data_IF_263709103780
#
_entry.id   IF_263709103780
#
_cell.length_a   1.000
_cell.length_b   1.000
_cell.length_c   1.000
_cell.angle_alpha   90.00
_cell.angle_beta   90.00
_cell.angle_gamma   90.00
#
_symmetry.space_group_name_H-M   'P 1'
#
loop_
_entity.id
_entity.type
_entity.pdbx_description
1 polymer ?
#
# COMPACT_ATOMS: atom_id res chain seq x y z
N UNK A 1 13.73 18.35 -5.05
CA UNK A 1 14.40 17.30 -5.16
C UNK A 1 14.17 16.23 -6.07
N UNK A 2 15.93 16.00 -7.21
CA UNK A 2 15.31 14.76 -8.26
C UNK A 2 16.57 14.20 -7.54
N UNK A 3 17.15 12.81 -8.60
CA UNK A 3 18.28 12.03 -8.29
C UNK A 3 19.19 12.56 -8.15
N UNK A 4 19.63 13.50 -8.94
CA UNK A 4 21.13 13.99 -8.47
C UNK A 4 21.40 14.87 -7.28
N UNK A 5 20.09 14.86 -6.31
CA UNK A 5 20.15 15.78 -5.67
C UNK A 5 20.58 15.22 -4.09
N UNK A 6 20.73 13.83 -4.48
CA UNK A 6 20.67 12.82 -3.28
C UNK A 6 21.69 11.97 -3.13
N UNK A 7 22.65 11.87 -4.08
CA UNK A 7 24.19 11.36 -4.21
C UNK A 7 23.44 10.13 -4.85
N UNK A 8 22.59 9.86 -5.35
CA UNK A 8 21.84 8.24 -5.90
C UNK A 8 22.70 7.73 -7.02
N UNK A 9 23.43 8.52 -7.55
CA UNK A 9 24.24 8.08 -8.78
C UNK A 9 24.62 6.64 -8.84
N UNK A 10 25.15 6.32 -7.90
CA UNK A 10 25.34 4.63 -7.25
C UNK A 10 24.31 3.89 -7.62
N UNK A 11 23.22 4.55 -6.70
CA UNK A 11 22.16 3.93 -6.57
C UNK A 11 20.99 3.87 -7.80
N UNK A 12 21.00 4.87 -8.43
CA UNK A 12 20.12 4.93 -10.04
C UNK A 12 20.97 3.75 -10.95
N UNK A 13 22.49 3.74 -10.81
CA UNK A 13 22.87 2.82 -11.50
C UNK A 13 22.92 1.73 -11.09
N UNK A 14 22.78 1.32 -9.91
CA UNK A 14 22.43 -0.14 -9.19
C UNK A 14 20.99 -0.46 -9.45
N UNK A 15 19.97 0.54 -9.65
CA UNK A 15 18.55 -0.27 -10.01
C UNK A 15 18.45 -0.56 -11.90
N UNK A 16 19.34 0.32 -12.60
CA UNK A 16 19.50 0.44 -13.82
C UNK A 16 20.18 -1.19 -14.33
N UNK A 17 21.47 -1.79 -13.78
CA UNK A 17 22.30 -2.55 -13.60
C UNK A 17 21.21 -4.09 -13.38
N UNK A 18 19.89 -4.05 -12.40
CA UNK A 18 19.70 -4.66 -11.65
C UNK A 18 18.58 -5.52 -12.70
N UNK A 19 18.31 -4.73 -13.93
CA UNK A 19 17.60 -5.28 -14.93
C UNK A 19 18.36 -6.62 -15.58
N UNK A 20 19.42 -6.78 -15.58
CA UNK A 20 20.04 -7.78 -16.17
C UNK A 20 20.39 -8.93 -15.18
N UNK A 21 20.12 -9.30 -14.03
CA UNK A 21 20.39 -10.18 -12.90
C UNK A 21 18.74 -11.27 -12.65
N UNK A 22 18.92 -12.56 -13.65
CA UNK A 22 18.08 -13.58 -13.64
C UNK A 22 18.17 -14.22 -12.40
N UNK A 23 17.68 -13.24 -11.15
CA UNK A 23 16.68 -14.42 -10.02
C UNK A 23 15.30 -14.35 -10.45
N UNK A 24 15.20 -16.33 -9.51
CA UNK A 24 13.73 -16.16 -9.69
C UNK A 24 12.79 -15.58 -9.22
N UNK A 25 13.24 -14.51 -8.21
CA UNK A 25 12.59 -13.83 -7.42
C UNK A 25 12.92 -12.56 -7.28
N UNK A 26 12.42 -10.86 -7.61
CA UNK A 26 13.48 -9.79 -7.60
C UNK A 26 13.46 -9.29 -5.98
N UNK A 27 14.60 -9.12 -5.75
CA UNK A 27 14.78 -8.47 -4.21
C UNK A 27 15.10 -6.78 -4.05
N UNK A 28 14.35 -6.37 -3.41
CA UNK A 28 14.48 -4.93 -2.94
C UNK A 28 15.53 -4.37 -1.94
N UNK A 29 16.38 -4.03 -2.50
CA UNK A 29 17.20 -3.31 -1.74
C UNK A 29 16.94 -1.95 -0.88
N UNK A 30 17.55 -1.93 0.05
CA UNK A 30 16.72 -0.45 1.44
C UNK A 30 18.13 0.09 1.47
N UNK A 31 18.37 1.42 1.63
CA UNK A 31 19.13 2.15 2.63
C UNK A 31 18.88 3.35 3.57
N UNK A 32 19.12 3.44 4.25
CA UNK A 32 19.38 4.81 5.60
C UNK A 32 19.73 5.53 5.75
N UNK A 33 19.95 6.68 5.31
CA UNK A 33 20.12 7.92 4.96
C UNK A 33 20.19 8.43 6.23
N UNK A 34 19.63 8.48 6.66
CA UNK A 34 19.61 9.51 7.84
C UNK A 34 18.61 8.96 9.05
N UNK A 35 18.86 8.51 10.11
CA UNK A 35 17.97 8.07 11.17
C UNK A 35 18.08 8.91 12.51
N UNK A 36 17.03 9.22 13.59
CA UNK A 36 16.99 9.88 14.60
C UNK A 36 15.44 9.49 15.18
N UNK A 37 15.46 9.68 16.61
CA UNK A 37 13.96 9.76 17.15
C UNK A 37 12.99 10.29 16.44
N UNK A 38 12.90 11.43 16.10
CA UNK A 38 12.02 12.18 15.20
C UNK A 38 11.80 11.68 13.46
N UNK A 39 12.70 11.44 13.03
CA UNK A 39 12.47 10.97 11.29
C UNK A 39 13.34 9.93 11.22
N UNK A 40 13.26 9.26 9.92
CA UNK A 40 14.05 8.85 9.45
C UNK A 40 14.20 9.01 7.46
N UNK A 41 15.22 8.60 6.94
CA UNK A 41 15.15 8.93 5.36
C UNK A 41 15.39 7.56 4.67
N UNK A 42 15.04 7.17 3.97
CA UNK A 42 15.55 5.80 3.44
C UNK A 42 15.03 5.77 2.21
N UNK A 43 15.86 5.03 1.41
CA UNK A 43 15.74 4.83 -0.26
C UNK A 43 15.54 3.20 -0.51
N UNK A 44 14.47 2.90 -1.21
CA UNK A 44 14.14 1.72 -1.72
C UNK A 44 14.50 1.41 -3.29
N UNK A 45 15.29 0.58 -3.60
CA UNK A 45 15.23 0.07 -5.04
C UNK A 45 14.54 -0.78 -4.97
N UNK A 46 13.68 -0.92 -6.28
CA UNK A 46 12.81 -2.17 -6.55
C UNK A 46 13.32 -2.26 -7.78
N UNK A 47 13.71 -3.73 -8.62
CA UNK A 47 13.59 -4.05 -9.46
C UNK A 47 11.93 -4.08 -10.30
N UNK A 48 12.57 -4.07 -11.40
CA UNK A 48 11.23 -4.82 -12.56
C UNK A 48 10.19 -6.14 -11.89
N UNK A 49 9.18 -5.67 -11.68
CA UNK A 49 7.95 -6.41 -11.12
C UNK A 49 8.03 -6.89 -9.28
N UNK A 50 8.91 -6.27 -8.73
CA UNK A 50 9.16 -6.13 -7.10
C UNK A 50 7.75 -5.26 -6.78
N UNK A 51 7.52 -6.13 -5.46
CA UNK A 51 6.82 -5.51 -4.77
C UNK A 51 7.02 -5.14 -3.25
N UNK A 52 6.66 -4.19 -2.87
CA UNK A 52 6.51 -3.86 -1.79
C UNK A 52 4.94 -3.76 -1.45
N UNK A 53 4.79 -5.29 -0.34
CA UNK A 53 2.75 -5.68 -0.34
C UNK A 53 2.44 -4.86 0.40
N UNK A 54 1.19 -4.83 0.56
CA UNK A 54 0.45 -3.69 1.53
C UNK A 54 0.73 -3.79 2.87
N UNK A 55 1.18 -2.63 3.08
CA UNK A 55 1.53 -2.68 4.81
C UNK A 55 1.04 -0.89 5.35
N UNK A 56 1.15 -1.25 6.45
CA UNK A 56 0.35 0.23 7.23
C UNK A 56 2.06 1.24 7.71
N UNK A 57 1.44 2.08 8.39
CA UNK A 57 2.53 2.88 8.90
C UNK A 57 1.88 3.84 10.54
N UNK A 58 1.59 2.89 11.70
CA UNK A 58 0.96 2.69 12.69
C UNK A 58 1.24 4.72 13.44
N UNK A 59 0.80 5.21 13.57
CA UNK A 59 0.81 6.70 14.03
C UNK A 59 2.12 7.65 13.52
N UNK A 60 2.16 7.32 11.93
CA UNK A 60 3.38 8.05 11.58
C UNK A 60 2.75 8.89 9.90
N UNK A 61 3.36 9.68 10.21
CA UNK A 61 2.97 10.58 8.44
C UNK A 61 4.15 10.37 7.44
N UNK A 62 4.34 9.79 6.82
CA UNK A 62 5.29 9.78 5.72
C UNK A 62 4.97 10.23 4.07
N UNK A 63 6.36 11.24 3.72
CA UNK A 63 6.57 11.36 2.30
C UNK A 63 7.19 10.95 1.72
N UNK A 64 6.66 10.41 0.70
CA UNK A 64 7.64 9.37 -0.01
C UNK A 64 7.20 9.51 -2.08
N UNK A 65 8.48 9.82 -2.15
CA UNK A 65 8.64 10.34 -3.75
C UNK A 65 9.51 9.48 -4.59
N UNK A 66 8.88 9.42 -5.64
CA UNK A 66 9.49 8.12 -6.54
C UNK A 66 10.27 9.32 -7.91
N UNK A 67 11.29 8.69 -7.23
CA UNK A 67 13.06 9.48 -7.61
C UNK A 67 12.96 8.78 -9.12
N UNK A 68 13.18 7.83 -10.02
CA UNK A 68 13.27 6.87 -10.69
C UNK A 68 11.85 5.97 -11.20
N UNK A 69 12.43 5.57 -12.99
CA UNK A 69 11.14 4.63 -12.68
C UNK A 69 9.73 5.13 -12.80
N UNK A 70 8.47 3.95 -13.39
CA UNK A 70 7.50 3.81 -13.01
C UNK A 70 7.14 3.07 -12.26
N UNK A 71 5.85 2.80 -11.01
CA UNK A 71 5.80 1.70 -10.72
C UNK A 71 4.16 2.12 -10.38
N UNK A 72 3.24 0.87 -9.73
CA UNK A 72 1.83 1.49 -9.61
C UNK A 72 1.69 1.32 -8.17
N UNK A 73 0.60 2.34 -7.97
CA UNK A 73 0.26 2.79 -6.07
C UNK A 73 -1.08 2.19 -6.36
N UNK A 74 -1.17 1.77 -5.27
CA UNK A 74 -2.67 1.21 -4.26
C UNK A 74 -2.45 1.81 -2.78
N UNK A 75 -3.50 2.79 -2.35
CA UNK A 75 -3.21 2.82 -0.85
C UNK A 75 -5.28 3.22 -0.35
N UNK A 76 -5.03 3.03 0.54
CA UNK A 76 -5.78 2.44 1.49
C UNK A 76 -6.30 3.36 2.88
N UNK A 77 -7.39 3.36 3.39
CA UNK A 77 -7.71 4.51 4.56
C UNK A 77 -8.82 3.88 5.34
N UNK A 78 -8.65 3.78 6.68
CA UNK A 78 -9.93 2.72 7.46
C UNK A 78 -11.46 3.63 6.73
N UNK A 79 -12.05 2.88 6.14
CA UNK A 79 -13.60 3.35 6.68
C UNK A 79 -14.08 4.01 8.16
N UNK A 80 -14.85 4.89 7.86
CA UNK A 80 -15.31 5.33 9.54
C UNK A 80 -16.24 4.16 10.33
N UNK A 81 -15.93 3.70 11.86
CA UNK A 81 -15.75 2.94 12.99
C UNK A 81 -17.05 2.54 12.59
N UNK A 82 -17.61 0.72 12.20
CA UNK A 82 -18.38 -0.15 12.00
C UNK A 82 -18.72 -0.88 11.11
N UNK A 83 -17.23 -1.67 10.97
CA UNK A 83 -17.55 -2.66 9.90
C UNK A 83 -16.17 -3.40 10.23
N UNK A 84 -15.59 -3.86 10.95
CA UNK A 84 -15.02 -4.57 11.20
C UNK A 84 -15.78 -6.22 11.44
N UNK A 85 -15.35 -6.97 10.76
CA UNK A 85 -15.85 -8.46 10.33
C UNK A 85 -15.42 -9.24 11.76
N UNK A 86 -16.33 -9.62 12.56
CA UNK A 86 -15.90 -10.22 13.78
C UNK A 86 -15.51 -11.51 13.90
N UNK A 87 -15.11 -12.34 12.64
CA UNK A 87 -14.57 -13.48 12.15
C UNK A 87 -13.04 -13.48 12.19
N UNK A 88 -12.36 -15.05 12.44
CA UNK A 88 -10.84 -15.00 12.43
C UNK A 88 -10.90 -15.34 10.61
N UNK A 89 -9.73 -14.83 9.99
CA UNK A 89 -8.99 -13.65 9.93
C UNK A 89 -9.21 -11.94 10.07
N UNK A 90 -9.20 -11.72 11.16
CA UNK A 90 -9.80 -9.79 11.13
C UNK A 90 -9.33 -9.42 9.61
N UNK A 91 -10.93 -8.93 9.18
CA UNK A 91 -10.64 -8.25 8.23
C UNK A 91 -11.55 -7.06 8.31
N UNK A 92 -11.16 -6.10 8.13
CA UNK A 92 -11.30 -4.51 7.97
C UNK A 92 -11.83 -3.54 6.99
N UNK A 93 -12.58 -2.76 7.35
CA UNK A 93 -13.34 -2.14 5.96
C UNK A 93 -12.52 -0.85 5.47
N UNK A 94 -11.86 -1.02 4.87
CA UNK A 94 -11.14 0.25 3.98
C UNK A 94 -11.75 1.23 2.85
N UNK A 95 -10.95 2.04 2.70
CA UNK A 95 -11.75 2.79 1.65
C UNK A 95 -10.36 3.08 0.72
N UNK A 96 -10.05 2.70 -0.52
CA UNK A 96 -9.44 2.77 -1.73
C UNK A 96 -9.19 4.55 -1.50
N UNK A 97 -8.13 5.11 -1.30
CA UNK A 97 -7.52 6.49 -1.26
C UNK A 97 -6.98 6.74 -3.09
N UNK A 98 -5.90 5.73 -3.38
CA UNK A 98 -4.96 6.09 -4.57
C UNK A 98 -4.80 4.65 -5.24
N UNK A 99 -5.17 4.28 -6.80
CA UNK A 99 -5.46 3.51 -7.37
C UNK A 99 -4.54 4.19 -8.72
N UNK A 100 -3.04 3.87 -8.90
CA UNK A 100 -2.65 4.62 -9.93
C UNK A 100 -1.42 4.25 -10.81
N UNK A 101 -1.01 4.99 -11.66
CA UNK A 101 0.48 4.28 -12.40
C UNK A 101 0.73 5.61 -12.16
N UNK A 102 2.75 5.48 -11.08
CA UNK A 102 3.52 6.69 -11.20
C UNK A 102 4.27 6.57 -12.10
N UNK A 103 4.70 7.79 -12.74
CA UNK A 103 6.15 7.64 -13.91
C UNK A 103 7.34 9.28 -13.00
N UNK A 104 8.23 8.63 -12.87
CA UNK A 104 9.08 10.03 -12.54
C UNK A 104 9.06 10.57 -13.93
N UNK A 105 9.41 12.42 -13.82
CA UNK A 105 9.24 12.90 -12.37
C UNK A 105 7.85 13.11 -12.09
N UNK A 106 7.48 13.06 -10.96
CA UNK A 106 5.95 13.62 -10.05
C UNK A 106 5.89 14.12 -8.97
N UNK A 107 4.99 14.77 -8.06
CA UNK A 107 4.85 14.67 -7.20
C UNK A 107 5.28 13.94 -5.87
N UNK A 108 5.45 14.32 -4.74
CA UNK A 108 5.69 13.55 -3.93
C UNK A 108 4.21 12.88 -3.37
N UNK A 109 4.16 11.92 -2.45
CA UNK A 109 2.77 11.47 -2.11
C UNK A 109 2.84 11.51 -0.54
N UNK A 110 2.04 12.19 -0.03
CA UNK A 110 1.74 12.21 1.74
C UNK A 110 0.73 11.52 1.71
N UNK A 111 0.96 10.49 3.27
CA UNK A 111 -0.08 10.01 4.40
C UNK A 111 0.52 10.26 5.62
N UNK A 112 -0.46 10.34 6.52
CA UNK A 112 -1.40 10.67 7.93
C UNK A 112 -1.84 9.44 8.20
N UNK A 113 -1.31 9.05 9.68
CA UNK A 113 -1.59 8.33 10.91
C UNK A 113 -3.15 7.53 10.16
N UNK A 114 -4.44 8.03 10.26
CA UNK A 114 -5.59 8.06 9.34
C UNK A 114 -5.88 8.29 8.35
N UNK A 115 -5.10 8.88 7.51
CA UNK A 115 -5.40 9.66 6.47
C UNK A 115 -4.56 9.83 5.30
N UNK A 116 -5.01 9.96 3.72
CA UNK A 116 -3.98 9.97 2.63
C UNK A 116 -3.44 8.80 1.89
N UNK A 117 -3.89 7.65 2.59
CA UNK A 117 -3.66 6.05 2.46
C UNK A 117 -2.59 5.20 2.63
N UNK A 118 -2.82 5.57 4.28
CA UNK A 118 -1.76 4.76 5.55
C UNK A 118 -1.20 3.94 5.24
N UNK A 119 -2.35 2.95 4.73
CA UNK A 119 -2.50 1.50 4.33
C UNK A 119 -1.77 1.50 2.31
N UNK A 120 -0.64 0.83 2.08
CA UNK A 120 -0.05 1.33 0.48
C UNK A 120 0.59 0.21 0.11
N UNK A 121 0.25 0.15 -1.14
CA UNK A 121 1.17 -1.12 -1.93
C UNK A 121 1.86 -0.69 -2.82
N UNK A 122 2.95 -0.88 -3.20
CA UNK A 122 4.03 -0.33 -4.87
C UNK A 122 4.45 -1.50 -5.48
N UNK A 123 3.92 -1.41 -6.97
CA UNK A 123 4.25 -2.83 -7.79
C UNK A 123 5.21 -2.06 -8.86
N UNK A 124 6.16 -2.51 -8.62
CA UNK A 124 7.34 -1.95 -9.48
C UNK A 124 7.25 -2.33 -11.28
N UNK A 125 6.98 -1.04 -12.20
CA UNK A 125 6.97 -1.73 -13.46
C UNK A 125 8.07 -1.97 -14.23
N UNK A 126 8.79 -0.45 -13.61
CA UNK A 126 9.88 -0.57 -14.29
C UNK A 126 11.12 -0.34 -13.40
N UNK A 127 12.66 -0.87 -13.15
CA UNK A 127 13.46 -0.06 -12.01
C UNK A 127 13.13 0.57 -11.51
N UNK A 128 12.92 1.02 -10.23
CA UNK A 128 12.41 2.54 -9.24
C UNK A 128 13.09 2.58 -8.08
N UNK A 129 13.11 3.94 -8.07
CA UNK A 129 13.87 4.35 -7.22
C UNK A 129 13.28 5.09 -6.18
N UNK A 130 12.65 4.78 -4.92
CA UNK A 130 11.90 5.77 -4.15
C UNK A 130 12.29 6.27 -2.73
N UNK A 131 12.28 7.69 -2.47
CA UNK A 131 12.63 7.63 -1.15
C UNK A 131 11.53 8.47 -0.25
N UNK A 132 11.34 7.61 1.12
CA UNK A 132 10.87 7.73 2.01
C UNK A 132 11.62 8.56 2.96
N UNK A 133 10.48 9.61 3.62
CA UNK A 133 10.98 10.39 5.07
C UNK A 133 9.25 9.89 6.26
N UNK A 134 10.40 9.54 7.05
CA UNK A 134 8.86 8.60 7.60
C UNK A 134 9.39 9.06 9.62
N UNK A 135 8.27 9.75 9.88
CA UNK A 135 7.75 10.63 10.71
C UNK A 135 6.66 10.25 12.05
N UNK A 136 7.04 9.83 13.26
CA UNK A 136 8.52 9.29 13.55
C UNK A 136 8.61 7.63 12.91
N UNK A 137 9.98 7.40 12.76
CA UNK A 137 10.11 5.31 12.53
C UNK A 137 9.33 4.94 13.27
N UNK A 138 9.24 3.62 12.70
CA UNK A 138 8.72 2.36 13.45
C UNK A 138 9.51 2.06 14.42
N UNK A 139 9.27 1.28 15.22
CA UNK A 139 9.91 0.80 16.79
C UNK A 139 9.46 -0.12 16.87
N UNK A 140 9.90 -1.18 17.98
CA UNK A 140 9.06 -2.20 18.98
C UNK A 140 7.49 -2.12 18.71
N UNK A 141 7.37 -0.86 19.13
CA UNK A 141 5.80 -0.34 19.13
C UNK A 141 4.89 -0.33 18.11
N UNK A 142 5.27 0.07 16.99
CA UNK A 142 5.07 0.65 15.72
C UNK A 142 5.99 -0.19 14.59
N UNK A 143 5.32 -1.55 14.68
CA UNK A 143 6.01 -2.73 13.77
C UNK A 143 4.75 -2.37 12.47
N UNK A 144 4.87 -2.68 11.37
CA UNK A 144 4.27 -2.44 10.04
C UNK A 144 3.44 -3.69 10.06
N UNK A 145 2.32 -3.89 9.71
CA UNK A 145 1.75 -4.95 9.67
C UNK A 145 1.28 -4.65 7.89
N UNK A 146 1.17 -6.37 7.26
CA UNK A 146 0.94 -6.77 6.01
C UNK A 146 -0.16 -6.95 5.92
N UNK A 147 -0.91 -6.97 4.97
CA UNK A 147 -2.47 -6.73 4.28
C UNK A 147 -2.49 -7.43 3.05
N UNK A 148 -3.84 -8.19 2.79
CA UNK A 148 -4.10 -8.35 1.32
C UNK A 148 -5.59 -7.67 1.11
N UNK A 149 -5.42 -6.88 0.36
CA UNK A 149 -6.94 -6.80 -0.07
C UNK A 149 -7.93 -7.60 -0.66
N UNK A 150 -9.14 -7.61 -0.47
CA UNK A 150 -10.40 -8.37 -0.84
C UNK A 150 -11.56 -7.12 -1.21
N UNK A 151 -11.90 -7.66 -2.75
CA UNK A 151 -13.12 -6.61 -3.02
C UNK A 151 -14.27 -6.38 -2.09
N UNK A 152 -14.80 -5.57 -2.12
CA UNK A 152 -16.20 -5.31 -1.14
C UNK A 152 -17.07 -6.30 -1.19
N UNK A 153 -17.42 -7.02 -2.38
CA UNK A 153 -18.41 -8.04 -2.91
C UNK A 153 -18.16 -9.59 -1.85
N UNK A 154 -17.08 -9.07 -1.51
CA UNK A 154 -16.18 -10.93 -1.00
C UNK A 154 -16.46 -10.47 0.77
N UNK A 155 -17.59 -9.76 1.06
CA UNK A 155 -17.29 -9.21 2.66
C UNK A 155 -17.91 -10.96 3.14
N UNK A 156 -19.43 -11.48 2.13
CA UNK A 156 -20.03 -12.53 2.47
C UNK A 156 -18.55 -13.92 2.86
N UNK A 157 -17.76 -14.17 1.64
CA UNK A 157 -16.99 -14.97 1.91
C UNK A 157 -16.27 -15.12 3.59
N UNK A 158 -16.19 -14.47 4.57
CA UNK A 158 -15.09 -13.98 5.40
C UNK A 158 -16.51 -13.97 6.08
N UNK A 159 -17.53 -14.03 6.44
CA UNK A 159 -18.78 -14.76 7.44
C UNK A 159 -19.05 -16.21 7.24
N UNK A 160 -18.09 -16.73 6.33
CA UNK A 160 -18.64 -18.01 5.87
C UNK A 160 -18.15 -19.31 6.73
N UNK A 161 -17.20 -18.59 7.62
CA UNK A 161 -16.58 -19.18 8.69
C UNK A 161 -17.60 -19.80 9.95
N UNK A 162 -18.93 -19.45 10.68
CA UNK A 162 -19.83 -19.47 11.15
C UNK A 162 -21.08 -20.01 10.70
N UNK A 163 -21.76 -20.78 9.84
CA UNK A 163 -22.98 -20.61 9.90
C UNK A 163 -23.11 -22.55 9.05
N UNK A 164 -22.81 -23.73 9.59
CA UNK A 164 -23.56 -24.63 9.10
C UNK A 164 -24.84 -24.88 9.72
N UNK A 165 -25.73 -23.73 8.89
CA UNK A 165 -27.08 -23.45 10.15
C UNK A 165 -27.62 -22.85 8.83
N UNK A 166 -29.02 -23.83 8.43
CA UNK A 166 -30.09 -23.74 8.14
C UNK A 166 -30.12 -22.12 6.77
N UNK A 167 -31.24 -22.76 5.76
CA UNK A 167 -31.53 -22.60 4.80
C UNK A 167 -33.17 -22.15 4.81
N UNK A 168 -33.43 -20.71 4.31
CA UNK A 168 -34.58 -20.47 3.60
C UNK A 168 -34.93 -18.67 2.62
N UNK A 169 -35.37 -19.68 1.76
CA UNK A 169 -36.04 -18.35 0.61
C UNK A 169 -36.75 -16.64 1.16
N UNK A 170 -36.50 -16.22 -0.32
CA UNK A 170 -37.72 -14.93 -0.33
C UNK A 170 -36.73 -14.22 -1.55
N UNK A 171 -37.36 -14.10 -2.66
CA UNK A 171 -37.49 -13.34 -3.85
C UNK A 171 -38.63 -12.43 -3.15
N UNK A 172 -38.76 -10.99 -3.34
CA UNK A 172 -40.29 -10.63 -3.70
C UNK A 172 -39.50 -9.04 -4.30
N UNK A 173 -40.27 -8.68 -5.59
CA UNK A 173 -40.78 -7.76 -6.46
C UNK A 173 -41.48 -6.86 -6.22
N UNK A 174 -40.70 -5.23 -6.22
CA UNK A 174 -41.65 -4.07 -6.01
C UNK A 174 -40.68 -2.90 -6.92
N UNK A 175 -41.58 -2.66 -8.22
CA UNK A 175 -41.46 -1.82 -8.53
C UNK A 175 -42.25 -0.43 -8.52
N UNK A 176 -41.56 1.03 -8.61
CA UNK A 176 -41.62 2.29 -9.19
C UNK A 176 -41.32 3.57 -8.44
N UNK A 177 -40.89 4.26 -8.74
CA UNK A 177 -40.65 6.15 -8.35
C UNK A 177 -39.67 6.32 -8.78
N UNK A 178 -39.55 6.95 -9.86
CA UNK A 178 -38.49 8.00 -10.54
C UNK A 178 -38.33 9.14 -10.10
N UNK A 179 -37.21 9.76 -10.90
CA UNK A 179 -36.16 11.10 -10.43
C UNK A 179 -36.32 11.79 -9.24
N UNK A 180 -35.64 11.77 -8.74
CA UNK A 180 -35.28 12.70 -7.62
C UNK A 180 -33.38 11.78 -7.19
N UNK A 181 -33.75 9.95 -7.09
CA UNK A 181 -33.04 9.07 -6.61
C UNK A 181 -31.47 8.76 -7.36
N UNK A 182 -31.63 9.20 -8.59
CA UNK A 182 -30.55 8.76 -9.43
C UNK A 182 -28.83 9.09 -9.21
N UNK A 183 -28.77 10.29 -8.52
CA UNK A 183 -27.47 11.42 -8.42
C UNK A 183 -26.93 10.12 -7.02
N UNK A 184 -27.77 9.97 -6.12
CA UNK A 184 -27.19 9.68 -4.88
C UNK A 184 -27.12 8.20 -4.65
N UNK A 185 -28.06 7.60 -5.54
CA UNK A 185 -27.76 6.02 -6.10
C UNK A 185 -26.27 5.95 -6.45
N UNK A 186 -25.97 6.87 -7.86
CA UNK A 186 -24.68 6.77 -8.36
C UNK A 186 -23.78 6.94 -7.41
N UNK A 187 -24.39 8.63 -6.28
CA UNK A 187 -22.96 8.46 -5.22
C UNK A 187 -22.67 7.33 -4.35
N UNK A 188 -24.02 6.63 -4.19
CA UNK A 188 -23.58 5.15 -3.01
C UNK A 188 -22.80 4.27 -3.58
N UNK A 189 -23.14 4.49 -5.17
CA UNK A 189 -22.42 3.06 -6.10
C UNK A 189 -21.28 3.10 -6.61
N UNK A 190 -20.79 4.42 -6.49
CA UNK A 190 -19.60 5.08 -6.47
C UNK A 190 -18.34 4.97 -5.54
N UNK A 191 -18.91 5.38 -4.40
CA UNK A 191 -18.62 5.45 -2.89
C UNK A 191 -18.43 3.45 -2.84
N UNK A 192 -19.20 2.95 -2.80
CA UNK A 192 -19.21 1.21 -3.10
C UNK A 192 -18.10 0.94 -3.95
N UNK A 193 -17.87 1.35 -5.19
CA UNK A 193 -16.96 0.98 -6.13
C UNK A 193 -15.28 1.27 -5.21
N UNK A 194 -15.39 2.69 -4.46
CA UNK A 194 -14.30 2.50 -3.89
C UNK A 194 -13.88 1.81 -2.29
N UNK A 195 -14.94 0.79 -1.84
CA UNK A 195 -14.39 -0.06 -0.64
C UNK A 195 -13.75 -1.11 -0.24
N UNK A 196 -13.43 -2.04 0.06
CA UNK A 196 -12.50 -3.37 0.17
C UNK A 196 -12.59 -3.52 1.33
N UNK A 197 -11.96 -4.86 1.44
CA UNK A 197 -11.61 -5.43 3.12
C UNK A 197 -10.13 -5.61 2.80
N UNK A 198 -9.18 -4.87 4.24
CA UNK A 198 -8.15 -5.48 4.74
C UNK A 198 -7.99 -6.69 5.39
N UNK A 199 -7.38 -7.98 4.98
CA UNK A 199 -7.49 -8.90 5.50
C UNK A 199 -5.54 -8.95 5.86
N UNK A 200 -6.13 -8.78 7.67
CA UNK A 200 -4.27 -8.93 8.00
C UNK A 200 -3.71 -10.26 7.27
N UNK A 201 -2.43 -10.29 7.82
CA UNK A 201 -1.56 -11.22 7.48
C UNK A 201 -0.37 -11.24 7.61
N UNK A 202 0.89 -12.46 7.78
CA UNK A 202 2.12 -12.51 8.07
C UNK A 202 2.96 -11.96 6.82
N UNK A 203 3.99 -11.36 7.67
CA UNK A 203 5.28 -10.67 6.53
C UNK A 203 5.05 -11.80 5.24
N UNK A 204 5.19 -11.35 3.96
CA UNK A 204 5.07 -12.49 2.89
C UNK A 204 6.16 -13.20 2.75
N UNK A 205 6.28 -14.40 2.52
CA UNK A 205 7.43 -15.08 2.44
C UNK A 205 8.41 -15.10 1.04
N UNK A 206 7.93 -14.51 0.33
CA UNK A 206 8.82 -13.94 -0.54
C UNK A 206 8.98 -12.39 -0.47
N UNK A 207 8.93 -11.77 -0.09
CA UNK A 207 9.27 -10.20 0.57
C UNK A 207 10.80 -10.27 0.82
N UNK A 208 11.77 -10.40 -0.11
CA UNK A 208 13.06 -10.50 0.11
C UNK A 208 13.63 -8.73 -0.12
N UNK A 209 14.33 -8.44 1.65
CA UNK A 209 14.92 -7.09 1.31
C UNK A 209 15.86 -6.79 1.73
N UNK A 210 17.02 -6.23 1.23
CA UNK A 210 18.07 -5.98 1.95
C UNK A 210 18.26 -5.00 2.53
N UNK A 211 18.93 -4.59 3.24
CA UNK A 211 20.12 -3.02 3.55
C UNK A 211 21.34 -3.01 3.23
N UNK A 212 21.55 -2.54 2.18
CA UNK A 212 22.81 -1.80 1.96
C UNK A 212 23.70 -0.74 3.09
N UNK A 213 24.46 -1.60 3.64
CA UNK A 213 25.52 -0.34 4.43
C UNK A 213 25.92 1.09 3.99
N UNK A 214 25.37 1.76 3.74
CA UNK A 214 26.18 2.76 3.67
C UNK A 214 27.54 3.18 3.90
N UNK A 215 28.46 2.98 2.95
CA UNK A 215 29.76 2.72 2.54
C UNK A 215 30.00 5.03 3.20
N UNK A 216 30.29 4.86 4.21
CA UNK A 216 31.19 6.53 4.70
C UNK A 216 32.15 6.50 3.81
N UNK A 217 32.46 7.34 2.79
CA UNK A 217 33.16 7.90 1.95
C UNK A 217 33.35 8.65 0.77
N UNK A 218 31.57 9.15 0.26
CA UNK A 218 31.48 9.86 -0.62
C UNK A 218 30.25 10.75 -0.55
N UNK A 219 30.89 11.30 0.23
CA UNK A 219 29.44 12.86 0.46
C UNK A 219 30.63 14.10 0.09
#
# INVERSE_FOLDING_TARGET
MGPKDVHLSAVTKAAADSGVQRRRRPIITRTTIHECTNFSIVVFLLPPGAVIPLHDHPGMTVFSKLLHGSLHVTSYDWAAAGADSHGRPAARLARLVLDADLRAPCGALVLFPESGGNMHRLAAATACAVLDVLGPPYSGHRDCTYYRDLPYSQHRLLARCEDDGEAAAGDDDVRAGAAAGDDEHRRRQGARRRLGWLLETGRPKELEMYELGCRAGEL
#
